data_IF_387143110506
#
_entry.id   IF_387143110506
#
_cell.length_a   1.000
_cell.length_b   1.000
_cell.length_c   1.000
_cell.angle_alpha   90.00
_cell.angle_beta   90.00
_cell.angle_gamma   90.00
#
_symmetry.space_group_name_H-M   'P 1'
#
loop_
_entity.id
_entity.type
_entity.pdbx_description
1 polymer ?
#
# COMPACT_ATOMS: atom_id res chain seq x y z
N UNK A 1 6.61 11.98 25.96
CA UNK A 1 6.46 11.42 24.67
C UNK A 1 5.52 12.60 23.94
N UNK A 2 5.65 13.84 23.04
CA UNK A 2 4.12 14.00 22.20
C UNK A 2 2.96 12.71 22.28
N UNK A 3 2.05 13.43 22.89
CA UNK A 3 0.68 12.35 22.91
C UNK A 3 0.54 12.32 20.46
N UNK A 4 -0.09 11.48 20.34
CA UNK A 4 -0.25 11.30 18.56
C UNK A 4 -1.55 12.51 18.02
N UNK A 5 -2.16 12.54 19.19
CA UNK A 5 -3.11 13.99 18.74
C UNK A 5 -2.13 15.31 18.72
N UNK A 6 -1.09 15.84 19.57
CA UNK A 6 -0.52 16.54 19.83
C UNK A 6 0.78 16.62 18.34
N UNK A 7 0.97 15.69 18.25
CA UNK A 7 2.05 15.24 16.74
C UNK A 7 1.34 15.44 15.95
N UNK A 8 0.22 15.22 15.43
CA UNK A 8 -0.35 15.32 14.37
C UNK A 8 -0.77 16.74 14.06
N UNK A 9 -1.33 17.96 15.16
CA UNK A 9 -1.56 18.93 15.25
C UNK A 9 -0.61 19.87 14.52
N UNK A 10 0.74 19.47 15.59
CA UNK A 10 1.79 19.59 15.17
C UNK A 10 2.49 20.04 13.38
N UNK A 11 2.16 18.78 12.92
CA UNK A 11 2.46 18.28 11.62
C UNK A 11 2.00 19.05 10.79
N UNK A 12 0.51 19.04 11.20
CA UNK A 12 -0.47 19.81 10.23
C UNK A 12 -0.13 21.27 9.77
N UNK A 13 0.11 21.98 10.99
CA UNK A 13 0.07 23.53 11.32
C UNK A 13 1.48 23.77 10.78
N UNK A 14 2.67 22.82 10.76
CA UNK A 14 3.48 23.46 10.15
C UNK A 14 4.02 22.87 8.85
N UNK A 15 3.48 22.13 8.27
CA UNK A 15 3.60 21.00 6.73
C UNK A 15 2.00 21.60 5.84
N UNK A 16 1.12 21.74 6.39
CA UNK A 16 0.14 21.91 5.61
C UNK A 16 -0.55 23.29 6.39
N UNK A 17 0.07 24.23 6.50
CA UNK A 17 -0.35 25.31 7.25
C UNK A 17 -0.20 26.85 5.95
N UNK A 18 -0.83 27.46 5.90
CA UNK A 18 -1.47 28.74 4.60
C UNK A 18 0.39 29.48 4.66
N UNK A 19 0.87 29.79 5.70
CA UNK A 19 2.00 30.49 6.17
C UNK A 19 3.10 29.83 7.00
N UNK A 20 4.22 29.80 5.91
CA UNK A 20 5.56 29.47 6.58
C UNK A 20 5.70 29.30 7.99
N UNK A 21 6.26 28.04 7.88
CA UNK A 21 6.41 27.79 9.63
C UNK A 21 8.01 28.87 9.76
N UNK A 22 7.70 28.77 11.25
CA UNK A 22 8.57 29.90 11.72
C UNK A 22 10.11 29.27 12.08
N UNK A 23 10.80 29.83 12.20
CA UNK A 23 12.64 28.92 13.04
C UNK A 23 12.16 28.54 13.98
N UNK A 24 11.18 28.53 15.41
CA UNK A 24 10.96 27.59 16.36
C UNK A 24 10.08 26.65 16.22
N UNK A 25 8.88 27.16 15.34
CA UNK A 25 7.92 25.72 14.93
C UNK A 25 8.77 24.53 13.94
N UNK A 26 9.79 25.22 13.24
CA UNK A 26 10.38 23.92 13.18
C UNK A 26 11.50 22.89 13.92
N UNK A 27 12.14 24.08 14.51
CA UNK A 27 12.75 22.57 15.84
C UNK A 27 11.96 22.19 16.71
N UNK A 28 10.73 22.74 17.05
CA UNK A 28 9.60 21.96 18.05
C UNK A 28 9.17 20.90 16.88
N UNK A 29 8.91 21.05 15.60
CA UNK A 29 8.41 19.56 14.31
C UNK A 29 9.52 19.00 14.61
N UNK A 30 10.70 18.93 14.32
CA UNK A 30 11.95 17.90 13.78
C UNK A 30 12.17 17.47 15.66
N UNK A 31 11.99 18.20 16.96
CA UNK A 31 11.87 17.59 18.04
C UNK A 31 10.93 16.52 17.98
N UNK A 32 9.80 16.95 17.91
CA UNK A 32 8.90 16.66 18.33
C UNK A 32 8.53 15.33 17.23
N UNK A 33 9.16 14.57 15.65
CA UNK A 33 9.20 13.48 15.27
C UNK A 33 10.33 12.78 15.74
N UNK A 34 11.50 13.40 16.41
CA UNK A 34 12.61 12.30 16.92
C UNK A 34 11.91 11.27 18.29
N UNK A 35 11.25 12.70 19.02
CA UNK A 35 10.56 12.28 20.75
C UNK A 35 9.81 11.25 19.44
N UNK A 36 9.22 10.49 19.01
CA UNK A 36 8.25 10.13 18.51
C UNK A 36 8.73 9.16 17.78
N UNK A 37 10.39 8.77 17.48
CA UNK A 37 11.15 7.87 16.48
C UNK A 37 10.49 6.71 16.72
N UNK A 38 10.56 6.05 18.34
CA UNK A 38 10.26 4.37 18.58
C UNK A 38 8.92 4.51 18.00
N UNK A 39 8.11 4.90 18.43
CA UNK A 39 6.55 4.90 18.28
C UNK A 39 6.50 4.59 16.20
N UNK A 40 7.09 5.38 15.72
CA UNK A 40 6.76 5.16 14.15
C UNK A 40 7.63 3.77 13.94
N UNK A 41 8.61 3.74 14.60
CA UNK A 41 9.59 2.37 14.27
C UNK A 41 8.88 1.00 14.54
N UNK A 42 8.10 1.05 15.98
CA UNK A 42 7.13 0.13 16.21
C UNK A 42 5.53 0.49 16.05
N UNK A 43 5.77 1.05 14.75
CA UNK A 43 3.81 1.43 14.21
C UNK A 43 2.74 0.74 14.91
N UNK A 44 2.02 0.98 15.50
CA UNK A 44 0.76 0.14 15.93
C UNK A 44 0.96 -1.58 16.68
N UNK A 45 2.03 -1.32 17.17
CA UNK A 45 2.62 -2.03 18.12
C UNK A 45 2.04 -1.85 19.90
N UNK A 46 1.29 -2.76 20.02
CA UNK A 46 0.35 -2.50 21.53
C UNK A 46 1.01 -3.53 22.59
N UNK A 47 1.32 -3.37 23.64
CA UNK A 47 1.51 -4.48 24.77
C UNK A 47 -0.10 -5.38 24.87
N UNK A 48 0.36 -6.92 24.72
CA UNK A 48 -0.48 -7.43 24.70
C UNK A 48 -1.13 -8.01 26.53
N UNK A 49 -2.34 -8.72 26.39
CA UNK A 49 -2.92 -8.95 27.59
C UNK A 49 -2.09 -9.47 28.67
N UNK A 50 -1.96 -8.94 29.77
CA UNK A 50 -0.89 -9.94 30.48
C UNK A 50 -1.51 -10.14 32.12
N UNK A 51 -1.11 -12.00 32.47
CA UNK A 51 -2.06 -12.06 33.47
C UNK A 51 -1.80 -11.45 34.55
N UNK A 52 -0.76 -10.92 35.29
CA UNK A 52 -0.47 -10.00 36.53
C UNK A 52 -1.17 -8.69 36.42
N UNK A 53 -1.35 -7.94 35.26
CA UNK A 53 -2.15 -6.70 34.81
C UNK A 53 -3.44 -6.96 34.83
N UNK A 54 -4.31 -8.09 34.52
CA UNK A 54 -5.75 -8.74 34.37
C UNK A 54 -6.06 -8.61 35.29
N UNK A 55 -5.11 -9.79 36.87
CA UNK A 55 -5.35 -9.78 38.34
C UNK A 55 -5.12 -8.30 38.91
N UNK A 56 -4.39 -7.15 38.33
CA UNK A 56 -4.68 -5.56 38.76
C UNK A 56 -5.92 -5.08 38.81
N UNK A 57 -6.11 -5.36 37.27
CA UNK A 57 -7.93 -4.79 36.88
C UNK A 57 -9.16 -5.80 37.68
N UNK A 58 -8.55 -6.36 38.14
CA UNK A 58 -9.88 -7.61 39.24
C UNK A 58 -10.04 -7.03 40.62
N UNK A 59 -8.72 -6.87 40.72
CA UNK A 59 -8.39 -6.01 41.85
C UNK A 59 -9.03 -4.27 42.26
N UNK A 60 -9.35 -4.25 41.44
CA UNK A 60 -10.36 -2.58 41.37
C UNK A 60 -9.38 -1.73 41.63
N UNK A 61 -7.73 -1.61 42.19
CA UNK A 61 -7.55 -0.56 42.22
C UNK A 61 -5.88 -0.58 41.86
N UNK A 62 -6.44 0.42 40.31
CA UNK A 62 -4.90 0.79 39.33
C UNK A 62 -4.54 2.04 39.53
N UNK A 63 -2.82 1.83 39.35
CA UNK A 63 -2.11 2.65 39.20
C UNK A 63 -1.82 2.81 37.75
N UNK A 64 -2.08 4.17 36.78
CA UNK A 64 -1.61 4.18 35.78
C UNK A 64 -0.42 4.72 35.86
N UNK A 65 0.93 4.98 35.02
CA UNK A 65 2.02 5.96 34.93
C UNK A 65 1.61 6.96 35.04
N UNK A 66 1.84 7.79 35.66
CA UNK A 66 2.13 9.68 36.15
C UNK A 66 0.47 9.64 36.64
N UNK A 67 -0.86 8.94 36.87
CA UNK A 67 -1.80 9.06 37.78
C UNK A 67 -1.71 8.87 39.19
N UNK A 68 -2.75 9.75 39.59
CA UNK A 68 -3.68 8.74 41.04
C UNK A 68 -3.80 7.53 41.24
N UNK A 69 -3.95 7.03 42.00
CA UNK A 69 -4.58 5.67 42.09
C UNK A 69 -5.96 5.72 41.27
N UNK A 70 -6.69 5.06 40.27
CA UNK A 70 -8.07 5.16 39.73
C UNK A 70 -8.46 4.10 40.45
N UNK A 71 -10.28 3.91 41.36
CA UNK A 71 -10.57 2.87 41.47
C UNK A 71 -11.86 2.60 40.69
N UNK A 72 -11.91 1.53 40.81
CA UNK A 72 -12.86 0.72 39.49
C UNK A 72 -13.98 0.10 39.71
N UNK A 73 -15.32 0.32 39.15
CA UNK A 73 -16.11 0.13 40.03
C UNK A 73 -16.52 -1.50 39.13
N UNK A 74 -17.35 -2.75 39.15
CA UNK A 74 -17.85 -4.01 38.63
C UNK A 74 -17.93 -3.46 36.77
N UNK A 75 -18.72 -2.53 36.39
CA UNK A 75 -18.84 -2.31 35.46
C UNK A 75 -17.54 -1.84 34.65
N UNK A 76 -16.83 -1.06 34.86
CA UNK A 76 -15.52 -0.77 34.67
C UNK A 76 -14.30 -1.56 34.44
N UNK A 77 -14.44 -2.70 35.48
CA UNK A 77 -13.70 -4.09 34.96
C UNK A 77 -14.02 -4.76 34.47
N UNK A 78 -15.19 -5.19 34.15
CA UNK A 78 -15.76 -5.97 32.58
C UNK A 78 -15.93 -5.27 31.78
N UNK A 79 -15.98 -3.75 31.24
CA UNK A 79 -15.56 -3.03 29.97
C UNK A 79 -13.91 -3.19 29.43
N UNK A 80 -13.11 -3.02 30.97
CA UNK A 80 -11.64 -3.05 30.68
C UNK A 80 -10.92 -4.13 30.23
N UNK A 81 -11.44 -5.78 30.98
CA UNK A 81 -11.56 -6.73 30.23
C UNK A 81 -11.78 -6.94 29.10
N UNK A 82 -13.11 -6.79 28.90
CA UNK A 82 -13.53 -7.08 26.93
C UNK A 82 -12.81 -5.95 26.34
N UNK A 83 -12.25 -4.97 26.38
CA UNK A 83 -11.31 -4.51 25.51
C UNK A 83 -10.10 -4.89 25.22
N UNK A 84 -9.65 -5.11 26.43
CA UNK A 84 -8.34 -6.18 26.39
C UNK A 84 -8.78 -7.16 25.61
N UNK A 85 -9.44 -8.02 25.81
CA UNK A 85 -10.00 -9.17 25.11
C UNK A 85 -10.48 -9.29 23.50
N UNK A 86 -11.19 -8.47 23.05
CA UNK A 86 -11.80 -7.50 21.83
C UNK A 86 -10.10 -7.01 20.70
N UNK A 87 -9.57 -6.33 21.73
CA UNK A 87 -8.44 -5.44 20.76
C UNK A 87 -6.51 -5.91 21.04
N UNK A 88 -6.77 -7.32 21.85
CA UNK A 88 -5.69 -7.98 22.09
C UNK A 88 -4.75 -6.72 23.21
N UNK A 89 -5.44 -6.32 24.18
CA UNK A 89 -4.33 -5.16 24.73
C UNK A 89 -4.32 -5.69 26.20
N UNK A 90 -3.50 -4.67 26.32
CA UNK A 90 -3.15 -5.29 28.02
C UNK A 90 -4.19 -4.22 28.71
N UNK A 91 -4.29 -4.68 29.58
CA UNK A 91 -5.21 -4.70 30.42
C UNK A 91 -5.53 -3.59 31.44
N UNK A 92 -4.00 -2.80 31.59
CA UNK A 92 -3.48 -1.26 32.02
C UNK A 92 -3.88 -0.39 31.02
N UNK A 93 -3.60 -0.24 29.66
CA UNK A 93 -4.08 0.24 28.58
C UNK A 93 -5.20 0.42 28.49
N UNK A 94 -6.31 -0.88 28.50
CA UNK A 94 -7.45 -0.85 28.73
C UNK A 94 -8.28 0.09 29.05
N UNK A 95 -7.60 0.06 30.49
CA UNK A 95 -8.23 1.12 31.66
C UNK A 95 -7.79 2.51 31.49
N UNK A 96 -6.86 2.61 30.66
CA UNK A 96 -6.41 3.83 30.20
C UNK A 96 -7.13 4.43 28.94
N UNK A 97 -7.83 3.78 28.03
CA UNK A 97 -8.61 4.04 27.16
C UNK A 97 -9.78 4.33 27.79
N UNK A 98 -10.43 3.52 29.01
CA UNK A 98 -11.96 3.86 29.88
C UNK A 98 -12.06 5.17 30.12
N UNK A 99 -10.78 5.70 30.82
CA UNK A 99 -10.76 6.59 31.52
C UNK A 99 -10.76 7.67 30.55
N UNK A 100 -9.77 8.00 29.69
CA UNK A 100 -9.95 8.46 28.72
C UNK A 100 -11.22 8.74 27.84
N UNK A 101 -12.13 7.98 27.55
CA UNK A 101 -13.74 7.62 26.59
C UNK A 101 -14.14 8.36 28.25
N UNK A 102 -14.01 8.23 29.02
CA UNK A 102 -15.14 9.10 30.67
C UNK A 102 -14.56 10.70 30.51
N UNK A 103 -13.29 10.71 30.20
CA UNK A 103 -13.18 12.31 30.37
C UNK A 103 -13.63 12.91 28.71
N UNK A 104 -13.50 12.58 27.73
CA UNK A 104 -13.98 13.29 26.49
C UNK A 104 -15.44 13.14 26.91
N UNK A 105 -16.40 12.10 26.91
CA UNK A 105 -17.72 12.50 26.78
C UNK A 105 -18.77 12.64 28.07
N UNK A 106 -18.34 12.77 29.23
CA UNK A 106 -18.85 12.91 30.26
C UNK A 106 -19.89 12.04 30.88
N UNK A 107 -19.51 10.45 30.87
CA UNK A 107 -20.28 9.74 30.70
C UNK A 107 -21.65 9.46 32.02
N UNK A 108 -21.85 10.09 32.55
CA UNK A 108 -22.91 9.98 33.77
C UNK A 108 -24.38 9.19 33.07
N UNK A 109 -24.63 8.14 32.49
CA UNK A 109 -25.84 7.86 32.91
C UNK A 109 -25.69 7.13 31.88
N UNK A 110 -24.82 6.48 30.83
CA UNK A 110 -24.61 6.31 29.54
C UNK A 110 -24.72 4.14 29.51
N UNK A 111 -25.05 3.83 28.70
CA UNK A 111 -24.86 2.47 28.29
C UNK A 111 -23.88 1.92 28.45
N UNK A 112 -23.34 0.70 29.21
CA UNK A 112 -21.93 -0.03 29.01
C UNK A 112 -21.34 0.06 27.73
N UNK A 113 -22.20 -0.43 26.67
CA UNK A 113 -21.76 -0.37 25.46
C UNK A 113 -21.65 0.72 24.91
N UNK A 114 -22.12 1.62 25.09
CA UNK A 114 -21.85 2.71 24.27
C UNK A 114 -20.22 3.21 24.82
N UNK A 115 -19.94 3.06 26.32
CA UNK A 115 -18.72 3.43 27.11
C UNK A 115 -17.52 2.02 25.73
N UNK A 116 -17.72 1.32 26.08
CA UNK A 116 -16.90 0.47 25.15
C UNK A 116 -16.49 0.85 23.67
N UNK A 117 -18.00 0.97 23.12
CA UNK A 117 -17.63 1.54 21.86
C UNK A 117 -17.39 2.81 21.41
N UNK A 118 -16.91 3.49 22.43
CA UNK A 118 -15.92 5.08 22.37
C UNK A 118 -14.74 4.66 23.20
N UNK A 119 -14.19 3.91 23.85
CA UNK A 119 -13.00 3.54 24.13
C UNK A 119 -12.45 2.84 23.12
N UNK A 120 -13.10 2.25 22.18
CA UNK A 120 -12.74 1.88 20.95
C UNK A 120 -12.55 2.01 19.88
N UNK A 121 -13.43 2.91 20.21
CA UNK A 121 -13.34 4.27 18.81
C UNK A 121 -11.61 5.33 18.97
N UNK A 122 -11.92 5.69 19.71
CA UNK A 122 -10.19 6.66 20.91
C UNK A 122 -8.79 5.56 20.52
N UNK A 123 -9.31 4.13 20.88
CA UNK A 123 -7.79 3.49 20.11
C UNK A 123 -7.97 3.53 18.51
N UNK A 124 -8.59 3.09 18.15
CA UNK A 124 -8.63 3.60 16.63
C UNK A 124 -8.48 4.86 16.02
N UNK A 125 -8.85 6.27 17.12
CA UNK A 125 -8.46 7.66 16.17
C UNK A 125 -7.10 7.64 17.16
N UNK A 126 -6.28 6.98 17.93
CA UNK A 126 -5.27 7.14 18.16
C UNK A 126 -4.30 6.71 17.27
N UNK A 127 -4.85 5.17 16.66
CA UNK A 127 -3.67 4.54 15.94
C UNK A 127 -4.10 5.70 14.36
N UNK A 128 -4.89 6.17 13.51
CA UNK A 128 -5.04 7.01 12.89
C UNK A 128 -4.20 8.36 12.85
N UNK A 129 -3.98 8.89 14.24
CA UNK A 129 -3.39 10.24 14.05
C UNK A 129 -2.03 9.50 14.03
N UNK A 130 -1.29 8.67 14.26
CA UNK A 130 -0.05 8.11 13.75
C UNK A 130 0.15 7.98 12.45
N UNK A 131 -0.89 6.80 11.89
CA UNK A 131 -0.77 6.84 10.72
C UNK A 131 -0.54 7.80 9.73
N UNK A 132 -2.06 8.67 10.04
CA UNK A 132 -2.12 10.14 8.80
C UNK A 132 -0.89 10.72 9.29
N UNK A 133 -0.10 10.96 10.30
CA UNK A 133 0.88 11.91 10.29
C UNK A 133 1.79 11.67 10.17
N UNK A 134 2.82 9.85 9.85
CA UNK A 134 3.40 9.65 9.25
C UNK A 134 3.30 9.61 7.52
N UNK A 135 1.76 9.44 7.29
CA UNK A 135 1.15 10.13 5.75
C UNK A 135 1.45 11.26 5.47
N UNK A 136 1.12 12.33 6.35
CA UNK A 136 2.13 13.78 5.73
C UNK A 136 2.95 14.08 5.99
N UNK A 137 4.00 13.33 6.71
CA UNK A 137 5.35 13.18 6.63
C UNK A 137 5.98 13.03 5.00
N UNK A 138 5.61 11.95 4.98
CA UNK A 138 6.37 11.59 3.80
C UNK A 138 5.29 11.99 2.33
N UNK A 139 4.24 12.37 2.51
CA UNK A 139 3.77 12.90 1.61
C UNK A 139 4.20 14.74 1.44
N UNK A 140 4.92 15.30 2.29
CA UNK A 140 5.46 16.49 1.93
C UNK A 140 6.76 16.63 1.70
N UNK A 141 7.84 14.81 1.66
CA UNK A 141 8.83 15.32 1.56
C UNK A 141 8.63 14.51 -0.17
N UNK A 142 7.76 13.69 -1.12
CA UNK A 142 7.60 13.36 -2.12
C UNK A 142 6.99 14.01 -2.90
N UNK A 143 5.97 15.12 -2.50
CA UNK A 143 5.36 15.93 -3.55
C UNK A 143 5.63 17.36 -2.67
N UNK A 144 6.03 18.22 -4.15
CA UNK A 144 6.45 19.70 -4.25
C UNK A 144 5.82 20.25 -3.41
N UNK A 145 4.96 20.58 -2.33
CA UNK A 145 3.82 21.92 -1.77
C UNK A 145 4.20 22.95 -1.82
N UNK A 146 5.57 23.16 -2.30
CA UNK A 146 6.13 25.08 -2.34
C UNK A 146 6.80 24.97 -0.34
N UNK A 147 7.31 23.93 0.44
CA UNK A 147 8.14 24.00 1.64
C UNK A 147 9.15 24.17 1.28
N UNK A 148 9.85 25.04 2.53
CA UNK A 148 11.26 25.99 2.18
C UNK A 148 12.24 23.79 2.10
N UNK A 149 13.47 24.48 1.21
CA UNK A 149 14.08 23.28 0.91
C UNK A 149 14.78 22.38 2.08
N UNK A 150 15.06 23.68 3.07
CA UNK A 150 15.94 22.74 4.37
C UNK A 150 15.35 22.01 5.35
N UNK A 151 13.30 22.47 4.93
CA UNK A 151 12.63 21.97 6.09
C UNK A 151 12.24 20.40 5.22
N UNK A 152 12.42 20.05 4.10
CA UNK A 152 12.22 19.39 3.48
C UNK A 152 13.41 18.24 3.70
N UNK A 153 14.60 18.26 3.53
CA UNK A 153 15.75 17.71 3.95
C UNK A 153 16.50 17.39 5.42
N UNK A 154 15.68 18.27 6.34
CA UNK A 154 15.47 17.94 7.77
C UNK A 154 14.40 16.39 7.64
N UNK A 155 13.04 16.72 7.28
CA UNK A 155 12.14 15.67 7.36
C UNK A 155 12.49 14.49 6.49
N UNK A 156 13.36 14.47 4.87
CA UNK A 156 13.92 13.42 4.67
C UNK A 156 14.68 12.99 5.31
N UNK A 157 15.83 13.35 5.53
CA UNK A 157 16.46 12.52 6.31
C UNK A 157 16.08 12.05 7.98
N UNK A 158 15.12 12.29 8.44
CA UNK A 158 14.44 11.57 9.69
C UNK A 158 13.84 10.93 9.27
N UNK A 159 12.94 10.64 7.78
CA UNK A 159 12.49 9.49 7.12
C UNK A 159 13.38 7.70 6.65
N UNK A 160 14.16 8.48 6.43
CA UNK A 160 15.50 7.83 5.52
C UNK A 160 15.68 6.56 7.45
N UNK A 161 16.48 7.56 7.88
CA UNK A 161 16.62 7.17 9.75
C UNK A 161 15.37 6.02 9.75
N UNK A 162 14.35 6.36 9.73
CA UNK A 162 13.13 5.55 9.83
C UNK A 162 12.93 4.34 8.89
N UNK A 163 13.30 4.52 7.96
CA UNK A 163 12.83 3.66 6.96
C UNK A 163 14.07 2.52 7.02
N UNK A 164 15.76 3.11 7.14
CA UNK A 164 16.50 2.33 7.59
C UNK A 164 16.41 1.58 8.62
N UNK A 165 15.76 1.95 10.04
CA UNK A 165 15.55 1.38 11.00
C UNK A 165 14.45 0.21 11.03
N UNK A 166 13.90 -0.11 9.33
CA UNK A 166 13.10 -0.88 9.40
C UNK A 166 10.76 -0.97 9.02
N UNK A 167 11.24 0.96 9.41
CA UNK A 167 9.82 1.23 8.74
C UNK A 167 9.28 0.14 7.63
N UNK A 168 9.64 -0.06 6.70
CA UNK A 168 9.38 -0.53 5.38
C UNK A 168 8.84 -2.02 5.29
N UNK A 169 9.14 -2.45 6.29
CA UNK A 169 9.55 -4.08 6.89
C UNK A 169 7.51 -4.08 7.54
N UNK A 170 7.47 -3.09 8.73
CA UNK A 170 7.03 -2.74 9.67
C UNK A 170 4.80 -2.35 8.74
N UNK A 171 5.18 -1.41 7.66
CA UNK A 171 4.49 -1.32 7.23
C UNK A 171 3.82 -2.40 5.98
N UNK A 172 4.76 -3.05 5.48
CA UNK A 172 4.33 -4.27 4.64
C UNK A 172 3.87 -5.71 5.79
N UNK A 173 4.13 -5.68 6.89
CA UNK A 173 3.77 -6.74 7.93
C UNK A 173 2.52 -6.07 8.09
N UNK A 174 2.24 -4.68 8.86
CA UNK A 174 1.05 -4.07 9.29
C UNK A 174 -0.48 -4.32 7.65
N UNK A 175 0.15 -4.28 7.30
CA UNK A 175 -0.96 -4.57 5.46
C UNK A 175 -1.62 -5.91 5.97
N UNK A 176 -0.48 -6.84 6.40
CA UNK A 176 -1.17 -8.30 6.59
C UNK A 176 -2.18 -8.35 7.67
N UNK A 177 -1.55 -7.98 8.98
CA UNK A 177 -1.88 -8.46 9.77
C UNK A 177 -3.07 -7.76 10.34
N UNK A 178 -3.68 -6.56 9.75
CA UNK A 178 -5.01 -5.57 9.63
C UNK A 178 -5.66 -6.50 9.03
N UNK A 179 -5.07 -7.17 7.89
CA UNK A 179 -6.15 -8.27 7.08
C UNK A 179 -7.12 -8.94 8.21
N UNK A 180 -6.53 -9.42 8.80
CA UNK A 180 -6.90 -10.47 9.96
C UNK A 180 -7.76 -10.07 11.01
N UNK A 181 -7.80 -8.81 11.39
CA UNK A 181 -8.75 -8.18 11.95
C UNK A 181 -10.05 -7.97 11.18
N UNK A 182 -9.96 -8.63 9.66
CA UNK A 182 -11.54 -8.39 9.10
C UNK A 182 -12.45 -9.97 8.96
N UNK A 183 -13.49 -10.17 9.64
CA UNK A 183 -14.92 -9.17 9.89
C UNK A 183 -15.35 -9.38 11.48
N UNK A 184 -14.31 -9.51 12.32
CA UNK A 184 -14.94 -9.75 13.53
C UNK A 184 -13.36 -9.34 14.40
N UNK A 185 -12.64 -8.49 13.95
CA UNK A 185 -11.59 -8.22 14.97
C UNK A 185 -10.54 -9.38 15.62
N UNK A 186 -9.43 -8.85 16.68
CA UNK A 186 -9.07 -9.78 17.20
C UNK A 186 -9.23 -10.61 18.10
N UNK A 187 -10.57 -10.11 18.51
CA UNK A 187 -11.30 -11.24 19.43
C UNK A 187 -12.62 -12.18 19.24
N UNK A 188 -12.39 -11.87 17.93
CA UNK A 188 -13.28 -13.89 17.57
C UNK A 188 -15.02 -13.04 16.98
N UNK A 189 -15.98 -14.27 16.78
CA UNK A 189 -16.80 -13.65 15.90
C UNK A 189 -18.05 -12.71 16.97
N UNK A 190 -17.24 -12.65 18.09
CA UNK A 190 -18.32 -11.97 19.38
C UNK A 190 -17.84 -10.33 19.74
N UNK A 191 -16.98 -10.38 18.92
CA UNK A 191 -16.74 -8.73 19.00
C UNK A 191 -17.33 -7.86 18.24
N UNK A 192 -17.87 -6.46 19.09
CA UNK A 192 -18.05 -5.26 19.02
C UNK A 192 -18.30 -5.12 17.28
N UNK A 193 -19.04 -4.80 16.71
CA UNK A 193 -19.26 -4.57 14.54
C UNK A 193 -19.20 -3.13 14.80
N UNK A 194 -20.07 -2.50 15.80
CA UNK A 194 -19.62 -1.09 15.29
C UNK A 194 -19.12 -0.23 16.66
N UNK A 195 -18.46 0.81 15.95
CA UNK A 195 -17.89 1.93 17.42
C UNK A 195 -18.07 2.93 17.17
N UNK A 196 -17.74 4.04 17.94
CA UNK A 196 -18.31 5.51 18.12
C UNK A 196 -16.66 6.41 17.91
N UNK A 197 -16.99 6.89 16.75
CA UNK A 197 -15.43 7.89 16.23
C UNK A 197 -15.11 9.41 17.29
N UNK A 198 -14.36 9.41 17.16
CA UNK A 198 -13.80 10.83 17.91
C UNK A 198 -15.05 11.74 17.88
N UNK A 199 -15.94 12.07 16.64
CA UNK A 199 -17.35 13.02 16.79
C UNK A 199 -18.57 12.58 17.34
N UNK A 200 -18.55 11.32 17.82
CA UNK A 200 -19.98 10.76 18.37
C UNK A 200 -20.27 9.67 17.22
N UNK A 201 -19.96 9.79 15.96
CA UNK A 201 -20.62 8.70 15.35
C UNK A 201 -20.56 7.53 15.07
N UNK A 202 -21.76 6.57 14.87
CA UNK A 202 -21.36 5.44 14.69
C UNK A 202 -21.12 4.30 13.69
N UNK A 203 -19.86 4.32 13.40
CA UNK A 203 -18.98 3.38 12.52
C UNK A 203 -18.68 2.21 12.32
N UNK A 204 -18.74 1.33 11.32
CA UNK A 204 -18.42 -0.32 11.15
C UNK A 204 -17.15 -0.54 11.42
N UNK A 205 -16.52 -1.06 12.36
CA UNK A 205 -15.03 -1.43 12.65
C UNK A 205 -14.49 -1.78 11.52
N UNK A 206 -14.78 -2.71 10.34
CA UNK A 206 -14.51 -3.04 9.31
C UNK A 206 -14.29 -1.91 8.39
N UNK A 207 -14.61 -1.06 8.25
CA UNK A 207 -14.55 0.32 7.53
C UNK A 207 -13.67 0.94 7.96
N UNK A 208 -13.51 1.19 9.68
CA UNK A 208 -12.32 1.62 10.14
C UNK A 208 -10.70 1.26 9.81
N UNK A 209 -11.12 -0.48 10.29
CA UNK A 209 -9.43 -1.31 9.71
C UNK A 209 -8.95 -0.85 8.37
N UNK A 210 -10.06 -1.15 7.55
CA UNK A 210 -9.81 -1.19 5.80
C UNK A 210 -9.21 0.41 5.65
N UNK A 211 -9.69 1.43 6.35
CA UNK A 211 -9.26 2.79 6.01
C UNK A 211 -7.91 2.54 6.24
N UNK A 212 -7.34 2.51 7.51
CA UNK A 212 -6.13 2.32 8.15
C UNK A 212 -5.21 1.78 7.36
N UNK A 213 -5.50 0.40 6.77
CA UNK A 213 -4.93 -0.27 5.84
C UNK A 213 -4.79 0.49 4.54
N UNK A 214 -5.30 0.75 4.01
CA UNK A 214 -5.18 1.92 2.82
C UNK A 214 -4.15 3.26 2.91
N UNK A 215 -4.54 3.74 4.18
CA UNK A 215 -3.19 4.73 4.45
C UNK A 215 -1.60 3.79 4.45
N UNK A 216 -1.81 3.07 5.56
CA UNK A 216 -0.55 2.48 5.45
C UNK A 216 -0.06 2.19 3.95
N UNK A 217 -1.08 1.45 3.00
CA UNK A 217 -0.54 1.12 1.72
C UNK A 217 0.18 2.37 0.62
N UNK A 218 -0.49 3.86 0.97
CA UNK A 218 0.08 5.10 0.79
C UNK A 218 1.44 5.67 1.06
N UNK A 219 1.08 5.32 2.68
CA UNK A 219 2.35 5.56 3.23
C UNK A 219 3.77 4.61 2.50
N UNK A 220 3.18 2.84 2.35
CA UNK A 220 4.32 2.05 1.25
C UNK A 220 4.66 2.64 -0.06
N UNK A 221 4.02 2.99 -0.66
CA UNK A 221 4.29 3.86 -1.98
C UNK A 221 4.98 4.89 -2.24
N UNK A 222 4.51 6.03 -0.85
CA UNK A 222 5.70 6.86 -0.76
C UNK A 222 7.10 6.69 -0.08
N UNK A 223 7.17 5.80 0.87
CA UNK A 223 8.56 5.32 1.31
C UNK A 223 9.04 5.28 -0.12
N UNK A 224 8.69 4.13 -1.20
CA UNK A 224 9.48 3.92 -1.84
C UNK A 224 10.40 5.00 -2.92
N UNK A 225 9.62 6.71 -2.44
CA UNK A 225 9.93 7.34 -3.89
C UNK A 225 10.90 8.44 -2.54
N UNK A 226 10.83 8.42 -1.42
CA UNK A 226 12.01 8.22 -0.30
C UNK A 226 13.02 7.87 -0.25
N UNK A 227 13.04 6.31 -0.44
CA UNK A 227 14.16 5.70 -0.45
C UNK A 227 13.65 4.39 -1.27
N UNK A 228 15.10 4.25 -1.83
CA UNK A 228 14.53 2.19 -2.70
C UNK A 228 14.55 1.75 -2.08
N UNK A 229 13.67 0.47 -2.21
CA UNK A 229 13.22 -0.35 -1.86
C UNK A 229 14.57 -1.57 -2.20
N UNK A 230 14.82 -2.69 -1.11
CA UNK A 230 15.75 -3.64 -1.42
C UNK A 230 15.48 -4.80 -2.07
N UNK A 231 15.93 -5.76 -2.14
CA UNK A 231 15.42 -7.02 -2.89
C UNK A 231 14.35 -7.99 -1.50
N UNK A 232 14.21 -7.97 -0.31
CA UNK A 232 13.48 -8.61 0.36
C UNK A 232 12.29 -7.87 0.36
N UNK A 233 12.49 -6.30 0.63
CA UNK A 233 11.28 -5.61 0.29
C UNK A 233 10.25 -5.79 -0.91
N UNK A 234 10.95 -5.98 -1.92
CA UNK A 234 9.92 -6.32 -3.01
C UNK A 234 9.49 -7.32 -3.02
N UNK A 235 10.01 -8.38 -2.52
CA UNK A 235 9.54 -9.91 -2.90
C UNK A 235 8.32 -9.78 -1.40
N UNK A 236 8.43 -9.22 -0.67
CA UNK A 236 7.55 -8.91 0.78
C UNK A 236 6.19 -8.48 0.17
N UNK A 237 6.71 -7.73 -0.55
CA UNK A 237 5.26 -6.36 -1.24
C UNK A 237 4.71 -7.23 -2.19
N UNK A 238 5.67 -8.07 -3.20
CA UNK A 238 4.66 -8.95 -3.90
C UNK A 238 3.87 -10.01 -3.49
N UNK A 239 4.50 -10.58 -2.27
CA UNK A 239 4.02 -11.66 -1.90
C UNK A 239 2.74 -11.71 -1.12
N UNK A 240 2.59 -10.16 -0.15
CA UNK A 240 1.47 -9.55 0.11
C UNK A 240 0.43 -9.21 -0.75
N UNK A 241 0.70 -9.01 -2.58
CA UNK A 241 -0.01 -8.44 -3.20
C UNK A 241 -0.92 -9.51 -4.03
N UNK A 242 -0.22 -10.71 -3.62
CA UNK A 242 -0.62 -12.33 -4.03
C UNK A 242 -1.63 -12.25 -3.72
N UNK A 243 -1.48 -12.35 -2.36
CA UNK A 243 -1.98 -12.99 -0.90
C UNK A 243 -3.60 -11.86 -1.29
N UNK A 244 -3.29 -10.89 -0.77
CA UNK A 244 -4.38 -10.00 -1.27
C UNK A 244 -5.44 -9.82 -2.11
N UNK A 245 -4.54 -9.93 -3.58
CA UNK A 245 -5.39 -10.30 -4.66
C UNK A 245 -6.48 -11.79 -4.99
N UNK A 246 -5.92 -12.81 -4.02
CA UNK A 246 -6.00 -13.70 -4.05
C UNK A 246 -7.57 -13.88 -3.31
N UNK A 247 -7.61 -12.72 -2.46
CA UNK A 247 -8.62 -12.52 -0.87
C UNK A 247 -9.56 -11.67 -1.78
N UNK A 248 -9.41 -10.88 -2.84
CA UNK A 248 -10.72 -9.73 -3.35
C UNK A 248 -11.77 -10.48 -3.32
N UNK A 249 -13.01 -9.79 -2.91
CA UNK A 249 -14.30 -10.45 -2.82
C UNK A 249 -15.03 -10.03 -3.87
N UNK A 250 -15.61 -11.70 -4.67
CA UNK A 250 -16.09 -10.80 -5.90
C UNK A 250 -17.55 -9.91 -5.55
N UNK A 251 -17.29 -8.25 -5.52
CA UNK A 251 -18.27 -7.39 -5.12
C UNK A 251 -17.37 -5.98 -5.11
N UNK A 252 -18.30 -5.04 -4.79
CA UNK A 252 -17.81 -3.57 -5.28
C UNK A 252 -17.35 -2.94 -4.09
N UNK A 253 -16.35 -3.93 -3.15
CA UNK A 253 -15.43 -3.90 -1.89
C UNK A 253 -14.22 -2.54 -2.40
N UNK A 254 -14.69 -1.00 -2.78
CA UNK A 254 -13.52 -0.40 -3.32
C UNK A 254 -12.83 0.17 -2.70
N UNK A 255 -12.31 -0.24 -1.47
CA UNK A 255 -11.13 0.07 -0.63
C UNK A 255 -10.01 -1.49 -0.31
N UNK A 256 -10.43 -2.70 -0.77
CA UNK A 256 -9.94 -3.55 -1.15
C UNK A 256 -9.28 -3.73 -2.28
N UNK A 257 -9.46 -2.97 -3.46
CA UNK A 257 -8.93 -2.95 -4.39
C UNK A 257 -8.34 -1.96 -4.23
N UNK A 258 -8.72 -0.70 -3.69
CA UNK A 258 -7.05 0.13 -3.41
C UNK A 258 -6.24 0.11 -2.58
N UNK A 259 -6.79 -0.86 -1.65
CA UNK A 259 -5.05 -1.21 -1.09
C UNK A 259 -4.28 -2.32 -2.07
N UNK A 260 -5.07 -2.97 -2.65
CA UNK A 260 -4.42 -4.25 -3.50
C UNK A 260 -3.97 -3.13 -5.01
N UNK A 261 -4.05 -1.87 -5.26
CA UNK A 261 -3.74 -1.06 -6.15
C UNK A 261 -2.52 -0.43 -5.58
N UNK A 262 -2.48 0.05 -4.23
CA UNK A 262 -1.34 0.58 -3.82
C UNK A 262 0.03 -0.56 -3.64
N UNK A 263 -0.26 -1.76 -3.49
CA UNK A 263 0.46 -2.94 -3.21
C UNK A 263 1.16 -2.75 -4.83
N UNK A 264 0.13 -2.92 -6.15
CA UNK A 264 0.79 -3.15 -7.10
C UNK A 264 1.63 -1.76 -7.74
N UNK A 265 1.40 -0.51 -7.57
CA UNK A 265 2.13 0.35 -7.62
C UNK A 265 3.41 0.50 -6.87
N UNK A 266 3.42 0.47 -5.46
CA UNK A 266 4.66 -0.66 -4.81
C UNK A 266 5.14 -0.51 -5.90
N UNK A 267 5.49 -1.69 -5.89
CA UNK A 267 6.04 -2.53 -7.19
C UNK A 267 6.79 -2.18 -8.40
N UNK A 268 5.54 -1.31 -9.13
CA UNK A 268 5.73 -0.60 -10.88
C UNK A 268 6.61 0.64 -10.63
N UNK A 269 6.12 1.25 -8.67
CA UNK A 269 7.19 2.40 -8.77
C UNK A 269 8.67 2.29 -8.83
N UNK A 270 8.59 0.71 -8.06
CA UNK A 270 9.98 0.12 -7.72
C UNK A 270 11.02 -0.12 -8.63
N UNK A 271 10.33 -0.49 -9.96
CA UNK A 271 11.07 -1.46 -10.88
C UNK A 271 11.36 -0.33 -12.06
N UNK A 272 10.22 0.50 -12.23
CA UNK A 272 11.04 1.76 -13.16
C UNK A 272 11.56 3.17 -12.73
N UNK A 273 11.35 3.45 -11.07
CA UNK A 273 12.42 4.07 -10.59
C UNK A 273 13.58 3.62 -10.68
N UNK A 274 14.14 2.19 -10.06
CA UNK A 274 15.12 1.83 -10.10
C UNK A 274 16.04 1.67 -11.29
N UNK A 275 15.25 0.87 -12.39
CA UNK A 275 15.97 0.83 -13.76
C UNK A 275 16.46 2.58 -14.29
N UNK A 276 15.44 3.70 -14.45
CA UNK A 276 15.68 5.13 -14.26
C UNK A 276 17.20 5.61 -13.52
N UNK A 277 16.97 4.98 -12.27
CA UNK A 277 18.47 5.06 -11.30
C UNK A 277 19.58 4.45 -12.27
N UNK A 278 19.48 3.22 -12.86
CA UNK A 278 20.73 2.09 -13.17
C UNK A 278 21.11 3.47 -14.40
N UNK A 279 20.27 3.72 -15.37
CA UNK A 279 21.28 4.71 -16.52
C UNK A 279 21.49 5.79 -16.01
N UNK A 280 21.39 6.36 -14.65
CA UNK A 280 22.21 7.87 -14.31
C UNK A 280 23.37 7.98 -13.11
N UNK A 281 23.98 6.74 -13.08
CA UNK A 281 25.08 6.34 -12.64
C UNK A 281 24.63 6.47 -10.63
N UNK A 282 23.44 6.61 -10.52
CA UNK A 282 23.28 6.47 -9.39
C UNK A 282 22.72 5.06 -8.48
N UNK A 283 23.22 4.56 -7.54
CA UNK A 283 23.14 3.64 -6.84
C UNK A 283 21.70 2.68 -7.03
N UNK A 284 21.47 2.21 -8.31
CA UNK A 284 20.28 1.29 -8.14
C UNK A 284 20.36 0.16 -6.93
N UNK A 285 19.40 -0.50 -6.73
CA UNK A 285 20.03 -1.63 -5.39
C UNK A 285 19.33 -2.87 -5.87
N UNK A 286 18.54 -2.77 -6.98
CA UNK A 286 17.97 -4.08 -7.38
C UNK A 286 18.29 -4.91 -8.91
N UNK A 287 18.95 -3.47 -9.95
CA UNK A 287 19.41 -3.68 -11.43
C UNK A 287 20.65 -4.30 -11.18
N UNK A 288 21.45 -3.99 -9.88
CA UNK A 288 22.50 -4.63 -10.09
C UNK A 288 23.12 -6.00 -9.34
N UNK A 289 21.93 -6.60 -8.35
CA UNK A 289 21.79 -7.99 -7.88
C UNK A 289 21.23 -8.91 -9.20
N UNK A 290 22.04 -9.81 -9.47
CA UNK A 290 21.70 -10.61 -10.92
C UNK A 290 21.33 -12.14 -10.13
N UNK A 291 21.39 -12.23 -9.18
CA UNK A 291 20.95 -13.41 -8.17
C UNK A 291 19.61 -13.45 -7.83
N UNK A 292 19.36 -11.65 -7.40
CA UNK A 292 17.75 -11.32 -7.27
C UNK A 292 16.87 -11.53 -8.80
N UNK A 293 17.62 -10.92 -9.79
CA UNK A 293 17.14 -10.85 -11.09
C UNK A 293 16.49 -12.01 -11.37
N UNK A 294 17.13 -13.30 -11.34
CA UNK A 294 17.24 -15.08 -11.36
C UNK A 294 16.01 -15.53 -10.40
N UNK A 295 16.37 -14.92 -9.38
CA UNK A 295 15.00 -15.64 -8.39
C UNK A 295 13.73 -14.72 -8.57
N UNK A 296 13.58 -13.81 -9.26
CA UNK A 296 12.80 -12.75 -8.90
C UNK A 296 11.82 -13.57 -10.31
N UNK A 297 12.80 -13.36 -11.83
CA UNK A 297 11.96 -13.84 -12.88
C UNK A 297 11.71 -15.69 -12.92
N UNK A 298 11.80 -16.54 -11.87
CA UNK A 298 11.05 -17.93 -11.43
C UNK A 298 10.09 -17.25 -10.70
N UNK A 299 9.76 -16.49 -9.59
CA UNK A 299 8.96 -15.87 -8.91
C UNK A 299 7.78 -15.75 -9.62
N UNK A 300 8.04 -14.34 -10.56
CA UNK A 300 6.63 -14.06 -11.35
C UNK A 300 6.50 -14.80 -12.38
N UNK A 301 7.45 -15.48 -12.95
CA UNK A 301 6.98 -16.64 -14.22
C UNK A 301 6.33 -17.75 -13.70
N UNK A 302 6.01 -18.01 -12.29
CA UNK A 302 5.09 -18.86 -11.58
C UNK A 302 3.54 -18.79 -11.92
N UNK A 303 3.15 -19.72 -12.83
CA UNK A 303 1.83 -20.06 -12.68
C UNK A 303 0.82 -19.85 -11.77
N UNK A 304 -0.20 -19.17 -11.59
CA UNK A 304 -1.23 -19.29 -10.89
C UNK A 304 -2.07 -19.85 -10.98
N UNK A 305 -3.28 -20.29 -10.58
CA UNK A 305 -4.57 -20.86 -11.13
C UNK A 305 -5.55 -20.18 -10.78
N UNK A 306 -5.71 -18.84 -10.06
CA UNK A 306 -6.51 -18.08 -10.02
C UNK A 306 -6.51 -16.21 -10.86
N UNK A 307 -7.16 -16.44 -11.50
CA UNK A 307 -7.29 -15.51 -12.91
C UNK A 307 -7.10 -14.12 -12.59
N UNK A 308 -7.52 -13.76 -11.03
CA UNK A 308 -7.75 -12.36 -10.89
C UNK A 308 -6.26 -12.30 -10.31
N UNK A 309 -5.61 -12.68 -9.38
CA UNK A 309 -4.62 -12.84 -8.92
C UNK A 309 -3.41 -12.81 -10.41
N UNK A 310 -3.29 -13.77 -11.31
CA UNK A 310 -2.51 -13.90 -12.49
C UNK A 310 -2.36 -12.64 -13.18
N UNK A 311 -3.57 -11.90 -13.61
CA UNK A 311 -3.85 -10.49 -13.86
C UNK A 311 -3.27 -9.49 -13.25
N UNK A 312 -3.21 -9.31 -11.66
CA UNK A 312 -2.30 -8.42 -10.98
C UNK A 312 -0.76 -8.88 -11.48
N UNK A 313 -0.35 -10.37 -11.11
CA UNK A 313 0.70 -10.58 -11.33
C UNK A 313 1.38 -10.09 -12.91
N UNK A 314 0.39 -9.85 -13.72
CA UNK A 314 0.17 -9.81 -15.43
C UNK A 314 1.60 -8.17 -15.25
N UNK A 315 0.33 -7.33 -14.33
CA UNK A 315 0.68 -5.88 -14.37
C UNK A 315 2.13 -5.59 -13.74
N UNK A 316 2.64 -6.46 -12.92
CA UNK A 316 3.85 -7.16 -12.34
C UNK A 316 5.00 -7.12 -13.37
N UNK A 317 4.69 -8.55 -14.10
CA UNK A 317 5.30 -9.11 -15.39
C UNK A 317 5.41 -7.71 -16.62
N UNK A 318 4.53 -7.08 -17.12
CA UNK A 318 4.67 -6.17 -17.65
C UNK A 318 5.86 -4.66 -17.08
N UNK A 319 5.85 -4.33 -15.82
CA UNK A 319 6.99 -3.94 -15.10
C UNK A 319 8.35 -4.35 -15.20
N UNK A 320 8.48 -5.25 -14.89
CA UNK A 320 9.40 -6.40 -14.27
C UNK A 320 10.19 -6.32 -15.59
N UNK A 321 9.47 -6.89 -16.75
CA UNK A 321 9.98 -6.76 -18.76
C UNK A 321 10.45 -5.65 -18.50
N UNK A 322 9.92 -4.11 -18.58
CA UNK A 322 10.32 -2.59 -19.13
C UNK A 322 11.43 -2.48 -18.03
N UNK A 323 11.70 -3.03 -16.51
CA UNK A 323 12.73 -2.95 -15.91
C UNK A 323 14.04 -3.75 -16.64
N UNK A 324 14.15 -4.99 -17.02
CA UNK A 324 15.01 -5.53 -17.51
C UNK A 324 15.02 -4.81 -19.14
N UNK A 325 14.60 -4.31 -19.80
CA UNK A 325 15.32 -3.98 -21.24
C UNK A 325 15.58 -2.55 -20.80
N UNK A 326 15.54 -2.06 -19.99
CA UNK A 326 16.30 -0.78 -19.47
C UNK A 326 17.33 -0.83 -18.92
N UNK A 327 17.88 -2.09 -18.21
CA UNK A 327 18.81 -2.19 -17.77
C UNK A 327 19.75 -2.94 -18.72
N UNK A 328 18.83 -3.87 -19.54
CA UNK A 328 19.88 -4.66 -21.06
C UNK A 328 20.37 -3.34 -21.75
N UNK A 329 19.93 -2.26 -22.17
CA UNK A 329 20.13 -1.38 -23.14
C UNK A 329 21.55 -0.51 -21.92
N UNK A 330 21.45 -0.37 -21.11
CA UNK A 330 23.02 0.18 -20.23
C UNK A 330 23.74 -0.48 -20.07
N UNK A 331 23.26 -1.87 -19.52
CA UNK A 331 24.46 -3.07 -19.40
C UNK A 331 25.19 -3.65 -20.89
N UNK A 332 24.67 -3.32 -21.88
CA UNK A 332 25.03 -3.63 -23.39
C UNK A 332 25.90 -2.63 -24.00
N UNK A 333 25.86 -1.62 -23.67
CA UNK A 333 26.62 -0.29 -23.66
C UNK A 333 28.25 -0.55 -23.56
N UNK A 334 28.11 -0.96 -22.09
CA UNK A 334 29.66 -1.48 -21.61
C UNK A 334 30.74 -2.64 -21.78
N UNK A 335 30.28 -3.63 -21.99
CA UNK A 335 30.67 -4.87 -22.14
C UNK A 335 30.62 -5.72 -23.35
N UNK A 336 31.53 -6.19 -24.17
CA UNK A 336 31.20 -7.25 -25.36
C UNK A 336 30.17 -8.08 -24.91
N UNK A 337 29.32 -8.88 -25.19
CA UNK A 337 28.32 -10.01 -25.40
C UNK A 337 29.55 -11.10 -24.57
N UNK A 338 28.27 -11.04 -23.48
CA UNK A 338 28.64 -12.13 -22.32
C UNK A 338 26.95 -13.07 -22.20
N UNK A 339 27.21 -14.24 -21.72
CA UNK A 339 26.42 -15.18 -21.60
C UNK A 339 25.53 -14.99 -20.37
N UNK A 340 25.51 -13.68 -19.87
CA UNK A 340 24.75 -13.08 -18.60
C UNK A 340 24.17 -12.30 -19.78
N UNK A 341 24.24 -11.80 -20.65
CA UNK A 341 23.18 -10.80 -22.13
C UNK A 341 22.42 -11.84 -22.51
N UNK A 342 22.17 -13.06 -22.71
CA UNK A 342 21.38 -14.25 -23.34
C UNK A 342 20.42 -14.43 -22.36
N UNK A 343 20.83 -15.14 -21.25
CA UNK A 343 19.99 -14.88 -20.72
C UNK A 343 18.88 -14.07 -19.83
N UNK A 344 19.11 -12.53 -19.68
CA UNK A 344 18.37 -12.07 -19.09
C UNK A 344 17.86 -11.32 -20.79
N UNK A 345 18.13 -11.64 -22.18
CA UNK A 345 17.07 -11.36 -23.19
C UNK A 345 15.97 -12.72 -23.33
N UNK A 346 16.76 -14.01 -22.75
CA UNK A 346 15.26 -14.61 -22.64
C UNK A 346 14.23 -14.31 -21.60
N UNK A 347 14.55 -14.18 -20.49
CA UNK A 347 13.74 -13.43 -19.95
C UNK A 347 12.84 -12.64 -19.90
N UNK A 348 13.12 -11.29 -20.52
CA UNK A 348 12.50 -10.46 -21.60
C UNK A 348 11.36 -11.21 -22.52
N UNK A 349 11.92 -12.14 -23.29
CA UNK A 349 11.49 -12.90 -24.23
C UNK A 349 10.22 -13.20 -23.22
N UNK A 350 10.25 -14.16 -22.40
CA UNK A 350 9.04 -14.93 -21.66
C UNK A 350 8.11 -14.17 -21.27
N UNK A 351 8.61 -12.98 -20.52
CA UNK A 351 7.77 -11.97 -19.87
C UNK A 351 6.86 -11.27 -20.89
N UNK A 352 7.10 -11.33 -22.06
CA UNK A 352 6.36 -10.31 -23.50
C UNK A 352 5.67 -11.45 -23.68
N UNK A 353 6.15 -13.13 -24.25
CA UNK A 353 5.42 -13.81 -24.27
C UNK A 353 3.99 -14.11 -23.59
N UNK A 354 4.17 -14.08 -22.59
CA UNK A 354 3.37 -13.97 -21.02
C UNK A 354 2.13 -13.44 -21.09
N UNK A 355 2.33 -11.80 -21.08
CA UNK A 355 1.91 -10.04 -21.37
C UNK A 355 0.72 -10.73 -22.31
N UNK A 356 1.59 -11.11 -23.27
CA UNK A 356 0.38 -10.90 -24.85
C UNK A 356 -0.85 -11.97 -24.91
N UNK A 357 0.08 -13.41 -24.14
CA UNK A 357 -0.85 -14.50 -24.86
C UNK A 357 -1.81 -14.39 -23.72
N UNK A 358 -1.70 -13.53 -22.34
CA UNK A 358 -2.81 -13.32 -21.50
C UNK A 358 -3.66 -11.87 -21.51
N UNK A 359 -3.43 -11.62 -22.73
CA UNK A 359 -3.83 -9.86 -22.52
C UNK A 359 -3.98 -9.13 -21.42
N UNK A 360 -3.04 -8.73 -21.03
CA UNK A 360 -2.68 -8.17 -19.46
C UNK A 360 -3.12 -6.64 -19.55
N UNK A 361 -2.98 -6.28 -20.88
CA UNK A 361 -3.27 -4.97 -21.09
C UNK A 361 -4.67 -4.85 -20.89
N UNK A 362 -5.24 -5.79 -21.40
CA UNK A 362 -7.06 -5.41 -20.59
C UNK A 362 -7.54 -6.01 -19.40
N UNK A 363 -6.62 -6.52 -18.81
CA UNK A 363 -6.69 -6.42 -17.45
C UNK A 363 -6.49 -5.19 -16.81
N UNK A 364 -5.87 -5.14 -16.64
CA UNK A 364 -5.44 -3.60 -16.01
C UNK A 364 -6.11 -2.28 -16.70
N UNK A 365 -7.01 -2.44 -17.67
CA UNK A 365 -7.81 -1.95 -18.78
C UNK A 365 -9.20 -2.11 -17.44
N UNK A 366 -9.47 -2.92 -17.50
CA UNK A 366 -10.85 -3.58 -17.00
C UNK A 366 -10.73 -3.57 -15.33
N UNK A 367 -9.86 -4.08 -14.68
CA UNK A 367 -9.93 -4.68 -13.26
C UNK A 367 -8.89 -3.51 -12.97
N UNK A 368 -8.55 -2.38 -13.22
CA UNK A 368 -7.55 -1.37 -12.39
C UNK A 368 -8.19 -0.13 -12.91
N UNK A 369 -7.55 0.96 -14.27
CA UNK A 369 -8.28 2.39 -15.14
C UNK A 369 -9.49 2.08 -15.04
N UNK A 370 -10.25 1.11 -15.15
CA UNK A 370 -11.68 1.71 -14.99
C UNK A 370 -12.87 1.55 -13.93
N UNK A 371 -12.06 1.14 -12.98
CA UNK A 371 -12.41 1.06 -11.73
C UNK A 371 -13.04 1.77 -10.92
N UNK A 372 -14.02 1.84 -10.30
CA UNK A 372 -14.41 3.39 -9.01
C UNK A 372 -13.12 3.39 -8.06
N UNK A 373 -12.05 1.90 -7.83
CA UNK A 373 -11.45 2.31 -6.79
C UNK A 373 -10.21 2.88 -7.54
N UNK A 374 -10.07 2.41 -8.96
CA UNK A 374 -8.84 3.62 -9.35
C UNK A 374 -9.57 5.48 -9.32
N UNK A 375 -10.44 5.55 -9.96
CA UNK A 375 -10.93 6.45 -10.14
C UNK A 375 -11.03 7.53 -8.81
N UNK A 376 -11.40 7.14 -7.33
CA UNK A 376 -12.10 7.68 -6.15
C UNK A 376 -10.91 7.54 -5.70
N UNK A 377 -9.39 7.31 -6.02
CA UNK A 377 -8.54 6.83 -5.33
C UNK A 377 -8.12 8.77 -4.35
N UNK A 378 -7.17 8.61 -3.88
CA UNK A 378 -6.71 10.00 -3.09
C UNK A 378 -5.83 10.75 -4.27
N UNK A 379 -6.12 11.87 -4.87
CA UNK A 379 -5.82 12.49 -5.69
C UNK A 379 -4.11 12.46 -5.70
N UNK A 380 -3.43 12.97 -5.33
CA UNK A 380 -1.89 12.64 -4.99
C UNK A 380 -1.52 10.78 -5.19
N UNK A 381 -2.21 9.94 -4.66
CA UNK A 381 -2.25 8.66 -5.27
C UNK A 381 -2.52 8.60 -6.76
N UNK A 382 -3.57 8.79 -6.97
CA UNK A 382 -4.07 9.02 -8.74
C UNK A 382 -2.74 9.67 -9.43
N UNK A 383 -2.21 10.91 -9.26
CA UNK A 383 -1.28 11.56 -10.09
C UNK A 383 0.11 10.29 -10.24
N UNK A 384 0.76 9.96 -8.40
CA UNK A 384 1.63 9.60 -8.73
C UNK A 384 1.37 8.04 -9.52
N UNK A 385 0.46 7.74 -9.84
CA UNK A 385 -0.06 6.47 -10.11
C UNK A 385 0.13 6.66 -11.97
N UNK A 386 -0.26 7.27 -12.19
CA UNK A 386 -0.90 8.11 -14.02
C UNK A 386 0.86 8.42 -14.39
N UNK A 387 2.07 9.04 -13.22
CA UNK A 387 2.91 9.81 -13.64
C UNK A 387 4.07 8.35 -14.01
N UNK A 388 3.79 7.85 -13.23
CA UNK A 388 4.74 5.94 -13.42
C UNK A 388 3.62 5.16 -14.52
N UNK A 389 2.38 5.29 -14.44
CA UNK A 389 2.15 4.15 -15.73
C UNK A 389 2.42 5.17 -17.28
N UNK A 390 2.78 6.17 -17.32
CA UNK A 390 3.45 7.53 -18.29
C UNK A 390 4.56 6.87 -18.59
N UNK A 391 5.56 6.88 -17.38
CA UNK A 391 6.90 6.21 -17.30
C UNK A 391 6.90 5.29 -18.07
N UNK A 392 6.12 4.02 -17.25
CA UNK A 392 6.01 2.47 -17.86
C UNK A 392 5.64 2.57 -19.17
N UNK A 393 5.22 2.71 -20.14
CA UNK A 393 4.42 3.01 -21.02
C UNK A 393 5.37 3.28 -22.13
N UNK A 394 5.61 4.22 -21.56
CA UNK A 394 6.74 5.42 -22.61
C UNK A 394 8.13 4.34 -22.49
N UNK A 395 8.58 3.86 -21.54
CA UNK A 395 9.92 3.19 -21.45
C UNK A 395 9.44 1.64 -22.47
N UNK A 396 8.29 1.33 -22.09
CA UNK A 396 7.62 -0.15 -23.25
C UNK A 396 7.70 -0.10 -24.37
N UNK A 397 7.01 1.65 -25.21
CA UNK A 397 6.84 1.60 -26.30
C UNK A 397 7.90 2.26 -27.41
N UNK A 398 9.02 2.91 -26.54
CA UNK A 398 10.32 3.12 -26.97
C UNK A 398 11.30 1.99 -27.24
N UNK A 399 11.50 0.77 -26.59
CA UNK A 399 12.51 0.55 -26.19
C UNK A 399 11.87 -1.09 -28.18
N UNK A 400 13.33 -1.25 -28.92
CA UNK A 400 13.14 -1.83 -29.84
C UNK A 400 12.59 -3.25 -29.75
N UNK A 401 12.64 -4.01 -28.76
CA UNK A 401 12.19 -5.56 -28.50
C UNK A 401 10.90 -5.38 -28.50
N UNK A 402 10.62 -4.24 -27.50
CA UNK A 402 8.76 -4.36 -27.11
C UNK A 402 8.11 -3.86 -28.64
N UNK A 403 8.77 -3.13 -29.49
CA UNK A 403 8.32 -2.34 -30.33
C UNK A 403 7.83 -3.81 -31.74
N UNK A 404 8.59 -4.47 -31.39
CA UNK A 404 8.91 -5.58 -32.61
C UNK A 404 7.68 -6.47 -32.34
N UNK A 405 7.75 -6.93 -30.57
CA UNK A 405 6.41 -7.77 -30.40
C UNK A 405 4.77 -6.86 -30.25
N UNK A 406 5.00 -5.57 -30.17
CA UNK A 406 3.52 -4.85 -30.80
C UNK A 406 3.38 -4.88 -32.26
N UNK A 407 5.16 -5.05 -33.25
CA UNK A 407 4.29 -5.21 -34.48
C UNK A 407 3.71 -6.52 -34.79
N UNK A 408 4.52 -7.60 -34.06
CA UNK A 408 3.90 -8.89 -34.67
C UNK A 408 2.51 -9.18 -33.96
N UNK A 409 2.21 -8.67 -32.71
CA UNK A 409 0.78 -8.25 -32.28
C UNK A 409 -0.60 -7.66 -33.40
N UNK A 410 -0.08 -6.81 -33.82
CA UNK A 410 -0.16 -5.91 -34.68
C UNK A 410 -0.88 -6.71 -36.08
N UNK A 411 0.25 -7.27 -36.45
CA UNK A 411 0.13 -8.05 -37.74
C UNK A 411 -0.85 -9.21 -37.84
N UNK A 412 -0.60 -9.92 -36.48
CA UNK A 412 -1.67 -10.79 -36.45
C UNK A 412 -3.15 -10.40 -35.52
N UNK A 413 -3.31 -9.55 -35.17
CA UNK A 413 -4.59 -8.59 -35.47
C UNK A 413 -5.22 -8.73 -36.73
N UNK A 414 -4.64 -7.56 -37.52
CA UNK A 414 -4.64 -7.28 -38.98
C UNK A 414 -5.26 -9.19 -39.60
N UNK A 415 -4.57 -9.69 -39.54
CA UNK A 415 -4.79 -11.31 -40.02
C UNK A 415 -6.27 -11.43 -39.68
N UNK A 416 -6.68 -11.88 -38.55
CA UNK A 416 -7.65 -12.14 -38.05
C UNK A 416 -8.57 -11.33 -38.88
N UNK A 417 -8.50 -9.97 -38.96
CA UNK A 417 -9.42 -8.85 -39.67
C UNK A 417 -9.79 -9.65 -40.97
N UNK A 418 -8.90 -9.59 -41.96
CA UNK A 418 -8.89 -10.14 -42.63
C UNK A 418 -9.67 -11.37 -43.20
N UNK A 419 -8.91 -12.14 -42.68
CA UNK A 419 -9.53 -13.61 -42.40
C UNK A 419 -11.57 -13.66 -41.88
N UNK A 420 -11.82 -12.81 -41.69
CA UNK A 420 -13.55 -11.81 -41.38
C UNK A 420 -13.74 -11.83 -42.49
N UNK A 421 -13.19 -10.84 -43.45
CA UNK A 421 -13.35 -10.42 -44.88
C UNK A 421 -13.56 -11.42 -45.75
N UNK A 422 -12.57 -12.50 -45.81
CA UNK A 422 -12.83 -13.60 -46.87
C UNK A 422 -13.81 -14.69 -46.36
N UNK A 423 -14.53 -14.75 -45.34
CA UNK A 423 -15.62 -15.47 -44.44
C UNK A 423 -16.78 -15.10 -45.25
N UNK A 424 -16.81 -13.71 -45.32
CA UNK A 424 -18.58 -13.05 -45.96
C UNK A 424 -18.98 -13.87 -47.04
N UNK A 425 -18.34 -14.99 -47.87
CA UNK A 425 -18.35 -15.85 -49.20
C UNK A 425 -19.38 -16.65 -48.83
N UNK A 426 -19.08 -17.83 -47.49
CA UNK A 426 -20.25 -19.18 -47.54
C UNK A 426 -20.31 -19.35 -45.98
N UNK A 427 -21.88 -19.59 -45.53
CA UNK A 427 -22.04 -19.89 -44.17
C UNK A 427 -21.78 -19.02 -43.02
N UNK A 428 -23.14 -18.92 -43.18
CA UNK A 428 -23.46 -18.41 -41.57
C UNK A 428 -23.64 -19.67 -40.52
N UNK A 429 -22.70 -20.22 -39.53
CA UNK A 429 -23.19 -20.60 -38.26
C UNK A 429 -21.65 -21.31 -37.40
N UNK A 430 -21.23 -20.91 -36.18
CA UNK A 430 -20.34 -21.75 -35.81
C UNK A 430 -19.30 -19.86 -35.55
N UNK A 431 -20.21 -18.81 -34.58
CA UNK A 431 -19.36 -17.87 -34.03
C UNK A 431 -18.53 -18.86 -32.59
N UNK A 432 -17.74 -19.19 -33.02
CA UNK A 432 -16.56 -19.73 -31.78
C UNK A 432 -16.60 -18.57 -30.48
N UNK A 433 -16.50 -18.79 -29.52
CA UNK A 433 -16.18 -17.72 -28.31
C UNK A 433 -15.41 -17.08 -28.40
N UNK A 434 -14.14 -17.59 -28.87
CA UNK A 434 -12.58 -16.67 -29.17
C UNK A 434 -12.79 -15.73 -30.33
N UNK A 435 -13.56 -15.28 -31.01
CA UNK A 435 -13.99 -14.56 -31.68
C UNK A 435 -14.16 -13.54 -31.03
N UNK A 436 -14.57 -13.13 -29.74
CA UNK A 436 -15.63 -11.79 -29.11
C UNK A 436 -13.96 -11.44 -27.69
N UNK A 437 -13.07 -12.34 -27.95
CA UNK A 437 -11.66 -11.59 -26.73
C UNK A 437 -11.59 -10.64 -27.38
N UNK A 438 -11.15 -9.22 -26.67
CA UNK A 438 -10.11 -8.32 -27.12
C UNK A 438 -8.72 -8.45 -27.80
N UNK A 439 -8.09 -8.36 -28.74
CA UNK A 439 -7.09 -8.63 -28.96
C UNK A 439 -5.85 -7.71 -28.22
N UNK A 440 -4.58 -8.53 -28.07
CA UNK A 440 -4.06 -8.05 -27.40
C UNK A 440 -3.11 -6.37 -27.75
N UNK A 441 -3.20 -6.09 -28.77
CA UNK A 441 -2.91 -4.98 -29.47
C UNK A 441 -3.94 -3.55 -29.84
N UNK A 442 -5.26 -4.33 -29.83
CA UNK A 442 -6.63 -3.49 -29.26
C UNK A 442 -6.61 -2.97 -27.95
N UNK A 443 -6.08 -3.84 -27.06
CA UNK A 443 -6.34 -3.60 -25.56
C UNK A 443 -5.13 -2.73 -25.22
N UNK A 444 -3.75 -2.71 -25.52
CA UNK A 444 -2.88 -2.50 -25.55
C UNK A 444 -3.08 -0.88 -25.84
N UNK A 445 -4.06 -0.35 -27.03
CA UNK A 445 -3.90 0.93 -27.39
C UNK A 445 -4.95 1.66 -26.49
N UNK A 446 -6.24 0.80 -26.46
CA UNK A 446 -7.06 1.52 -25.45
C UNK A 446 -6.12 1.47 -23.91
N UNK A 447 -5.64 0.61 -23.46
CA UNK A 447 -4.45 0.89 -22.32
C UNK A 447 -3.84 2.20 -21.89
N UNK A 448 -3.16 2.74 -23.43
CA UNK A 448 -2.28 3.93 -23.68
C UNK A 448 -3.40 4.86 -23.89
N UNK A 449 -4.67 5.17 -24.41
CA UNK A 449 -5.18 5.93 -24.55
C UNK A 449 -6.36 6.29 -23.22
N UNK A 450 -6.39 5.31 -22.07
CA UNK A 450 -6.70 5.43 -21.18
C UNK A 450 -5.91 6.62 -20.31
N UNK A 451 -4.51 6.03 -20.35
CA UNK A 451 -3.90 7.03 -19.34
C UNK A 451 -3.59 8.36 -19.56
N UNK A 452 -3.61 8.62 -21.20
CA UNK A 452 -3.77 9.81 -21.78
C UNK A 452 -4.94 10.77 -21.74
N UNK A 453 -6.18 10.12 -21.34
CA UNK A 453 -7.64 10.71 -20.84
C UNK A 453 -7.74 11.49 -19.38
#
# INVERSE_FOLDING_TARGET
MASPKELVALVQSSLLGTSRPTPTQRIELTHAIRSSFSSFQNLLSFPPPKPSDRAQVQSREIRLPDSLPVSLDDQDVAISLKLSDELHLNEIDSVRLLVSANQEWGLMGRDPLEIQRLATGLWYTGRRDLTSTLYTLLRAVVLDQGLEPDLIADVQGLLEDLIGAGLRQRLINLIKELNREEPSGLGGPLCERYLIDSRGALVERRAVVQRERLILGHCLVLSILVERPGPKDVKDIYNVLKDNAAQLPQGNDTMSYQITFSLLFSLIITFISDAISALSDKSSMISQDATFRTEFQDIVMASGSDLTTDGFIGGIRLAWAVHLMLIYDGISGMDPVSTASTTDMGHICSCLESIFSKNVFQFLLDNVLRTAAYQNDEEDMIYIYNAYLHKLTSCFLSHPIARDKVKESKDMAMSVLNSYRTCDSLDGSMQTEEADRPLPFISLMEFVSKIYQ
#
